data_IF_981481645246
#
_entry.id   IF_981481645246
#
_cell.length_a   1.000
_cell.length_b   1.000
_cell.length_c   1.000
_cell.angle_alpha   90.00
_cell.angle_beta   90.00
_cell.angle_gamma   90.00
#
_symmetry.space_group_name_H-M   'P 1'
#
loop_
_entity.id
_entity.type
_entity.pdbx_description
1 polymer ?
#
# COMPACT_ATOMS: atom_id res chain seq x y z
N UNK A 1 5.31 -33.05 -50.16
CA UNK A 1 4.92 -33.59 -49.09
C UNK A 1 6.99 -33.16 -48.23
N UNK A 2 6.07 -31.92 -47.40
CA UNK A 2 7.34 -31.66 -46.66
C UNK A 2 7.89 -32.06 -45.42
N UNK A 3 9.16 -32.24 -45.76
CA UNK A 3 9.77 -33.25 -44.32
C UNK A 3 9.32 -32.33 -43.11
N UNK A 4 9.24 -32.40 -41.36
CA UNK A 4 9.52 -31.52 -40.53
C UNK A 4 10.78 -31.81 -40.31
N UNK A 5 11.04 -30.23 -39.94
CA UNK A 5 12.59 -29.52 -39.74
C UNK A 5 12.99 -30.65 -38.50
N UNK A 6 14.31 -31.10 -39.22
CA UNK A 6 15.24 -31.74 -37.90
C UNK A 6 14.85 -31.10 -36.56
N UNK A 7 14.45 -31.80 -35.58
CA UNK A 7 14.27 -31.76 -33.85
C UNK A 7 15.86 -31.54 -33.45
N UNK A 8 16.36 -30.26 -33.52
CA UNK A 8 17.29 -30.04 -32.44
C UNK A 8 17.69 -30.36 -31.57
N UNK A 9 18.34 -31.64 -31.14
CA UNK A 9 18.99 -32.03 -30.43
C UNK A 9 19.47 -31.30 -29.37
N UNK A 10 19.01 -30.64 -28.05
CA UNK A 10 19.56 -29.78 -26.99
C UNK A 10 18.67 -28.61 -26.41
N UNK A 11 17.66 -28.48 -27.36
CA UNK A 11 16.88 -27.61 -26.94
C UNK A 11 15.59 -28.29 -25.80
N UNK A 12 15.26 -27.55 -24.20
CA UNK A 12 14.35 -27.53 -23.66
C UNK A 12 13.07 -27.55 -23.97
N UNK A 13 11.68 -28.39 -24.22
CA UNK A 13 10.53 -28.04 -24.17
C UNK A 13 10.24 -27.05 -24.10
N UNK A 14 10.20 -26.18 -22.92
CA UNK A 14 9.75 -25.35 -21.80
C UNK A 14 10.72 -24.72 -21.00
N UNK A 15 10.59 -23.06 -21.06
CA UNK A 15 11.28 -22.20 -19.75
C UNK A 15 10.11 -21.73 -19.26
N UNK A 16 9.79 -22.42 -17.77
CA UNK A 16 9.50 -21.68 -16.63
C UNK A 16 10.14 -20.22 -16.21
N UNK A 17 9.20 -19.18 -16.72
CA UNK A 17 9.84 -17.93 -15.91
C UNK A 17 9.02 -17.46 -14.48
N UNK A 18 9.80 -17.19 -13.29
CA UNK A 18 8.77 -16.82 -12.33
C UNK A 18 9.75 -15.36 -11.74
N UNK A 19 8.73 -14.36 -12.11
CA UNK A 19 8.89 -13.48 -11.57
C UNK A 19 8.46 -13.48 -9.81
N UNK A 20 9.35 -12.52 -9.23
CA UNK A 20 9.55 -12.84 -7.63
C UNK A 20 10.08 -11.48 -6.91
N UNK A 21 9.05 -10.84 -5.70
CA UNK A 21 9.70 -9.72 -5.35
C UNK A 21 8.86 -10.29 -3.65
N UNK A 22 10.02 -10.53 -2.96
CA UNK A 22 10.30 -10.22 -1.55
C UNK A 22 8.95 -11.56 -1.11
N UNK A 23 9.16 -12.70 -1.40
CA UNK A 23 7.92 -13.42 -1.33
C UNK A 23 8.99 -14.65 -1.56
N UNK A 24 9.80 -15.35 -0.68
CA UNK A 24 10.56 -16.49 -0.60
C UNK A 24 9.93 -17.74 -0.14
N UNK A 25 8.88 -17.65 1.03
CA UNK A 25 7.76 -19.05 1.16
C UNK A 25 6.90 -19.42 -0.14
N UNK A 26 6.47 -18.23 -1.20
CA UNK A 26 5.59 -18.45 -1.74
C UNK A 26 6.32 -19.06 -3.32
N UNK A 27 7.82 -18.65 -3.55
CA UNK A 27 8.69 -19.16 -3.99
C UNK A 27 9.19 -20.29 -4.43
N UNK A 28 9.98 -21.11 -3.26
CA UNK A 28 10.29 -22.26 -2.40
C UNK A 28 8.47 -23.55 -2.70
N UNK A 29 7.57 -23.24 -2.51
CA UNK A 29 6.63 -23.80 -3.03
C UNK A 29 6.44 -23.51 -4.59
N UNK A 30 6.36 -22.86 -5.60
CA UNK A 30 6.63 -23.06 -6.62
C UNK A 30 7.71 -23.74 -7.18
N UNK A 31 9.16 -23.54 -6.58
CA UNK A 31 10.11 -24.19 -7.55
C UNK A 31 9.76 -25.86 -6.88
N UNK A 32 9.32 -26.37 -6.07
CA UNK A 32 9.52 -28.03 -5.58
C UNK A 32 8.37 -28.62 -6.80
N UNK A 33 7.30 -27.95 -7.58
CA UNK A 33 6.74 -28.04 -8.41
C UNK A 33 7.25 -28.10 -9.88
N UNK A 34 8.47 -27.08 -10.07
CA UNK A 34 8.68 -27.14 -11.61
C UNK A 34 10.11 -27.20 -11.67
N UNK A 35 10.66 -28.24 -11.19
CA UNK A 35 11.88 -28.74 -10.94
C UNK A 35 12.95 -28.91 -12.61
N UNK A 36 13.95 -28.26 -12.85
CA UNK A 36 14.96 -28.50 -13.89
C UNK A 36 15.11 -29.83 -14.35
N UNK A 37 14.68 -29.90 -15.75
CA UNK A 37 14.98 -31.19 -16.32
C UNK A 37 15.34 -31.47 -17.61
N UNK A 38 15.75 -32.39 -18.39
CA UNK A 38 16.47 -32.12 -20.04
C UNK A 38 15.70 -31.78 -20.72
N UNK A 39 14.11 -31.46 -19.74
CA UNK A 39 12.79 -30.64 -20.84
C UNK A 39 12.29 -29.29 -20.38
N UNK A 40 12.46 -28.95 -19.29
CA UNK A 40 12.62 -28.07 -18.41
C UNK A 40 13.24 -27.57 -18.08
N UNK A 41 13.68 -25.98 -18.70
CA UNK A 41 14.56 -24.81 -17.80
C UNK A 41 14.12 -23.80 -17.21
N UNK A 42 14.01 -24.09 -16.01
CA UNK A 42 13.36 -22.96 -14.68
C UNK A 42 14.56 -21.63 -15.05
N UNK A 43 13.75 -20.45 -14.71
CA UNK A 43 14.14 -19.25 -14.53
C UNK A 43 13.32 -18.39 -13.35
N UNK A 44 14.38 -17.96 -12.41
CA UNK A 44 13.70 -16.93 -11.09
C UNK A 44 14.19 -15.51 -11.45
N UNK A 45 13.02 -14.70 -12.21
CA UNK A 45 13.66 -13.41 -12.51
C UNK A 45 13.26 -12.61 -11.42
N UNK A 46 14.75 -11.79 -10.35
CA UNK A 46 14.39 -11.35 -9.24
C UNK A 46 14.27 -10.21 -9.36
N UNK A 47 13.63 -9.14 -8.39
CA UNK A 47 14.01 -7.32 -8.09
C UNK A 47 15.47 -7.68 -7.94
N UNK A 48 16.25 -6.52 -8.53
CA UNK A 48 17.49 -6.14 -8.06
C UNK A 48 17.53 -5.54 -6.71
N UNK A 49 18.29 -6.13 -6.36
CA UNK A 49 18.71 -6.19 -4.56
C UNK A 49 17.88 -6.64 -3.85
N UNK A 50 17.53 -7.47 -3.84
CA UNK A 50 16.85 -8.86 -3.24
C UNK A 50 17.58 -10.16 -3.40
N UNK A 51 18.96 -9.99 -4.00
CA UNK A 51 19.72 -11.31 -4.24
C UNK A 51 19.91 -12.31 -2.91
N UNK A 52 20.38 -11.63 -1.51
CA UNK A 52 20.71 -12.14 -0.46
C UNK A 52 19.36 -12.75 -0.14
N UNK A 53 18.34 -12.53 -0.17
CA UNK A 53 17.37 -12.91 0.36
C UNK A 53 16.97 -14.31 -0.59
N UNK A 54 17.53 -15.14 -1.70
CA UNK A 54 16.67 -15.93 -2.15
C UNK A 54 18.30 -16.90 -2.13
N UNK A 55 19.19 -16.65 -1.11
CA UNK A 55 20.36 -17.43 -1.48
C UNK A 55 20.30 -18.97 -1.31
N UNK A 56 19.21 -19.39 -0.16
CA UNK A 56 19.36 -20.33 0.51
C UNK A 56 18.53 -21.22 -0.67
N UNK A 57 17.34 -20.98 -1.38
CA UNK A 57 16.48 -20.88 -2.34
C UNK A 57 17.90 -21.43 -3.82
N UNK A 58 18.61 -20.47 -4.04
CA UNK A 58 19.29 -20.76 -4.93
C UNK A 58 20.54 -22.26 -4.83
N UNK A 59 21.09 -22.08 -3.28
CA UNK A 59 21.74 -22.98 -2.71
C UNK A 59 20.90 -24.69 -3.50
N UNK A 60 19.80 -24.58 -2.86
CA UNK A 60 18.66 -25.77 -2.87
C UNK A 60 18.51 -26.01 -4.01
N UNK A 61 18.52 -25.20 -5.00
CA UNK A 61 17.81 -25.76 -6.44
C UNK A 61 18.88 -25.09 -7.69
N UNK A 62 20.07 -25.72 -7.87
CA UNK A 62 21.14 -25.45 -8.51
C UNK A 62 21.35 -26.00 -9.85
N UNK A 63 20.02 -26.49 -10.12
CA UNK A 63 19.22 -26.22 -11.89
C UNK A 63 18.50 -25.30 -12.39
N UNK A 64 18.28 -24.43 -11.10
CA UNK A 64 17.69 -22.97 -11.38
C UNK A 64 18.09 -22.05 -11.86
N UNK A 65 18.42 -21.24 -13.12
CA UNK A 65 19.11 -19.85 -13.25
C UNK A 65 18.02 -18.74 -12.52
N UNK A 66 19.09 -17.47 -12.06
CA UNK A 66 18.88 -17.01 -11.35
C UNK A 66 19.54 -15.34 -12.44
N UNK A 67 18.02 -14.32 -11.94
CA UNK A 67 18.49 -13.46 -12.72
C UNK A 67 18.03 -12.09 -11.94
N UNK A 68 18.49 -11.36 -12.44
CA UNK A 68 18.16 -9.64 -11.58
C UNK A 68 17.78 -9.09 -12.58
N UNK A 69 17.00 -8.13 -12.32
CA UNK A 69 16.08 -7.20 -13.13
C UNK A 69 15.65 -6.19 -12.10
N UNK A 70 15.45 -5.17 -12.76
CA UNK A 70 14.89 -4.30 -12.46
C UNK A 70 13.36 -4.58 -11.65
N UNK A 71 12.83 -3.74 -11.20
CA UNK A 71 11.83 -3.68 -10.31
C UNK A 71 10.34 -3.39 -11.21
N UNK A 72 9.85 -4.50 -11.13
CA UNK A 72 8.48 -4.62 -12.04
C UNK A 72 8.27 -5.85 -12.59
N UNK A 73 6.95 -6.82 -12.57
CA UNK A 73 6.52 -7.91 -12.90
C UNK A 73 6.85 -7.75 -15.22
N UNK A 74 6.56 -6.95 -15.20
CA UNK A 74 6.93 -7.13 -17.16
C UNK A 74 8.08 -6.84 -17.48
N UNK A 75 9.18 -6.42 -16.46
CA UNK A 75 10.47 -6.31 -16.86
C UNK A 75 11.15 -7.38 -16.00
N UNK A 76 10.46 -8.42 -14.91
CA UNK A 76 11.49 -9.54 -14.63
C UNK A 76 10.75 -10.72 -16.01
N UNK A 77 9.54 -10.38 -16.07
CA UNK A 77 9.14 -11.26 -17.36
C UNK A 77 9.93 -11.63 -18.52
N UNK A 78 10.25 -10.55 -18.74
CA UNK A 78 10.64 -9.84 -20.13
C UNK A 78 12.45 -10.80 -19.64
N UNK A 79 12.81 -9.85 -19.10
CA UNK A 79 14.65 -10.25 -18.51
C UNK A 79 14.39 -11.79 -18.51
N UNK A 80 13.79 -12.77 -17.80
CA UNK A 80 13.54 -14.16 -17.80
C UNK A 80 13.37 -14.64 -19.10
N UNK A 81 12.04 -14.36 -19.98
CA UNK A 81 12.30 -14.87 -21.60
C UNK A 81 13.22 -14.38 -22.08
N UNK A 82 14.16 -13.62 -22.26
CA UNK A 82 15.31 -13.18 -23.21
C UNK A 82 16.55 -13.81 -22.79
N UNK A 83 16.11 -14.54 -21.24
CA UNK A 83 17.36 -15.11 -20.62
C UNK A 83 17.08 -16.99 -21.15
N UNK A 84 16.10 -17.31 -21.33
CA UNK A 84 15.48 -18.27 -21.69
C UNK A 84 15.91 -19.14 -23.35
N UNK A 85 15.47 -20.90 -22.79
CA UNK A 85 16.17 -21.65 -24.31
C UNK A 85 14.83 -22.48 -24.78
N UNK A 86 14.00 -23.02 -23.96
CA UNK A 86 13.14 -23.36 -24.03
C UNK A 86 12.28 -23.03 -25.31
N UNK A 87 11.26 -24.24 -25.79
CA UNK A 87 10.39 -23.88 -27.80
C UNK A 87 9.65 -23.11 -26.71
N UNK A 88 9.01 -22.92 -25.88
CA UNK A 88 7.32 -22.16 -24.77
C UNK A 88 8.34 -22.11 -24.01
N UNK A 89 7.68 -20.87 -23.81
CA UNK A 89 7.87 -19.66 -22.55
C UNK A 89 6.35 -19.89 -21.44
N UNK A 90 6.61 -20.43 -20.00
CA UNK A 90 5.62 -20.53 -19.32
C UNK A 90 5.82 -19.40 -18.11
N UNK A 91 4.53 -18.62 -17.94
CA UNK A 91 5.06 -17.86 -17.02
C UNK A 91 4.69 -17.86 -15.93
N UNK A 92 5.06 -18.26 -14.49
CA UNK A 92 4.56 -19.01 -13.33
C UNK A 92 4.88 -17.86 -12.32
N UNK A 93 3.39 -17.39 -11.88
CA UNK A 93 3.37 -16.28 -10.08
C UNK A 93 3.91 -17.07 -9.63
N UNK A 94 5.15 -16.80 -8.55
CA UNK A 94 5.35 -17.16 -7.52
C UNK A 94 4.41 -18.01 -6.39
N UNK A 95 3.45 -17.10 -6.40
CA UNK A 95 2.22 -17.42 -5.67
C UNK A 95 1.49 -18.63 -5.67
N UNK A 96 1.80 -19.32 -7.07
CA UNK A 96 1.02 -20.08 -7.66
C UNK A 96 2.05 -21.72 -8.26
N UNK A 97 1.03 -22.90 -7.81
CA UNK A 97 1.60 -24.08 -8.35
C UNK A 97 1.18 -24.80 -9.30
N UNK A 98 1.83 -25.36 -10.42
CA UNK A 98 1.66 -26.20 -10.93
C UNK A 98 0.85 -27.48 -10.86
N UNK A 99 -0.04 -28.27 -11.83
CA UNK A 99 -0.70 -29.57 -11.56
C UNK A 99 0.25 -30.38 -11.93
N UNK A 100 0.22 -31.49 -11.40
CA UNK A 100 1.47 -32.93 -11.89
C UNK A 100 1.49 -32.84 -13.30
N UNK A 101 0.64 -33.00 -14.05
CA UNK A 101 0.38 -32.95 -15.09
C UNK A 101 0.45 -31.68 -16.69
N UNK A 102 1.05 -30.93 -15.93
CA UNK A 102 1.60 -29.50 -16.46
C UNK A 102 2.18 -29.47 -17.55
N UNK A 103 3.48 -30.57 -17.75
CA UNK A 103 4.29 -30.88 -18.66
C UNK A 103 3.77 -31.66 -20.22
N UNK A 104 2.77 -32.55 -19.57
CA UNK A 104 1.82 -32.73 -20.56
C UNK A 104 0.67 -32.12 -21.33
N UNK A 105 0.49 -31.32 -20.83
CA UNK A 105 -0.65 -30.32 -21.36
C UNK A 105 0.54 -29.73 -22.42
N UNK A 106 1.90 -29.12 -22.39
CA UNK A 106 2.61 -28.63 -22.95
C UNK A 106 2.98 -29.26 -23.80
N UNK A 107 3.46 -30.46 -23.79
CA UNK A 107 3.14 -31.71 -24.80
C UNK A 107 2.31 -31.69 -25.95
N UNK A 108 0.90 -31.53 -25.45
CA UNK A 108 0.27 -32.14 -26.76
C UNK A 108 -0.44 -30.29 -27.25
N UNK A 109 0.26 -29.57 -26.26
CA UNK A 109 0.00 -28.13 -27.16
C UNK A 109 1.09 -28.00 -28.66
N UNK A 110 2.27 -28.46 -27.74
CA UNK A 110 3.18 -28.96 -28.87
C UNK A 110 2.67 -29.08 -30.14
N UNK A 111 2.23 -30.40 -30.20
CA UNK A 111 2.02 -31.15 -31.24
C UNK A 111 0.91 -30.33 -32.32
N UNK A 112 0.37 -29.21 -31.79
CA UNK A 112 -1.03 -28.61 -32.54
C UNK A 112 0.03 -27.50 -33.05
N UNK A 113 0.14 -27.48 -34.54
CA UNK A 113 0.96 -26.29 -35.36
C UNK A 113 0.08 -24.74 -34.93
N UNK A 114 -1.55 -24.96 -34.78
CA UNK A 114 -1.94 -23.53 -34.70
C UNK A 114 -2.01 -22.57 -33.29
N UNK A 115 -1.70 -23.84 -31.58
CA UNK A 115 -1.96 -23.51 -30.89
C UNK A 115 -0.33 -22.71 -30.77
N UNK A 116 -0.92 -21.47 -30.37
CA UNK A 116 0.09 -20.01 -30.15
C UNK A 116 0.31 -20.23 -28.44
N UNK A 117 -0.62 -20.21 -27.87
CA UNK A 117 -0.55 -20.04 -26.48
C UNK A 117 -1.65 -20.59 -25.58
N UNK A 118 -1.67 -20.95 -24.37
CA UNK A 118 -2.65 -21.55 -23.78
C UNK A 118 -2.24 -21.00 -22.29
N UNK A 119 -3.55 -21.64 -21.12
CA UNK A 119 -3.20 -20.73 -19.87
C UNK A 119 -4.52 -21.62 -19.00
N UNK A 120 -3.82 -22.34 -18.01
CA UNK A 120 -4.29 -23.38 -16.90
C UNK A 120 -5.61 -22.62 -16.30
N UNK A 121 -6.60 -23.89 -15.98
CA UNK A 121 -8.16 -22.97 -15.28
C UNK A 121 -6.81 -22.54 -13.58
N UNK A 122 -8.03 -21.34 -13.71
CA UNK A 122 -7.94 -21.01 -11.71
C UNK A 122 -8.11 -22.13 -11.54
N UNK A 123 -7.52 -22.38 -9.56
CA UNK A 123 -8.02 -23.36 -8.62
C UNK A 123 -7.58 -22.17 -7.79
N UNK A 124 -8.49 -21.57 -6.44
CA UNK A 124 -7.91 -20.78 -5.57
C UNK A 124 -7.75 -21.62 -4.56
N UNK A 125 -6.60 -21.99 -3.82
CA UNK A 125 -6.21 -22.43 -2.38
C UNK A 125 -6.86 -22.11 -1.31
N UNK A 126 -8.15 -22.35 -1.03
CA UNK A 126 -8.72 -22.11 0.16
C UNK A 126 -10.46 -22.88 0.13
N UNK A 127 -10.80 -23.36 1.13
CA UNK A 127 -11.72 -24.13 1.28
C UNK A 127 -13.01 -23.62 1.46
N UNK A 128 -12.93 -22.11 0.90
CA UNK A 128 -14.05 -21.24 1.44
C UNK A 128 -14.89 -21.46 -0.27
N UNK A 129 -16.44 -21.38 -0.07
CA UNK A 129 -17.63 -21.55 -1.16
C UNK A 129 -17.26 -20.04 -2.31
N UNK A 130 -17.20 -19.20 -1.37
CA UNK A 130 -16.57 -18.01 -2.14
C UNK A 130 -15.49 -17.65 -2.92
N UNK A 131 -14.25 -19.05 -2.91
CA UNK A 131 -13.21 -19.67 -3.84
C UNK A 131 -14.17 -20.10 -5.25
N UNK A 132 -15.01 -21.33 -4.98
CA UNK A 132 -15.50 -21.48 -6.03
C UNK A 132 -16.15 -21.04 -6.83
N UNK A 133 -17.07 -19.71 -6.27
CA UNK A 133 -17.99 -19.03 -7.23
C UNK A 133 -17.12 -18.22 -8.04
N UNK A 134 -15.85 -17.27 -7.40
CA UNK A 134 -15.14 -16.73 -8.13
C UNK A 134 -14.37 -17.44 -9.85
N UNK A 135 -13.55 -18.67 -8.97
CA UNK A 135 -13.61 -19.50 -9.87
C UNK A 135 -14.61 -19.79 -11.03
N UNK A 136 -15.67 -20.16 -10.78
CA UNK A 136 -16.65 -20.21 -11.61
C UNK A 136 -17.01 -18.79 -13.27
N UNK A 137 -17.03 -17.78 -11.91
CA UNK A 137 -16.68 -16.74 -12.78
C UNK A 137 -15.55 -16.22 -13.73
N UNK A 138 -14.50 -16.62 -13.29
CA UNK A 138 -12.95 -16.56 -14.15
C UNK A 138 -13.35 -18.10 -15.51
N UNK A 139 -14.01 -18.72 -14.69
CA UNK A 139 -14.32 -19.52 -16.21
C UNK A 139 -14.97 -18.66 -16.89
N UNK A 140 -16.26 -18.22 -16.69
CA UNK A 140 -17.27 -17.80 -17.64
C UNK A 140 -16.34 -16.57 -18.15
N UNK A 141 -15.87 -15.83 -17.46
CA UNK A 141 -14.70 -14.42 -18.49
C UNK A 141 -13.67 -15.49 -19.54
N UNK A 142 -13.31 -16.36 -19.41
CA UNK A 142 -11.98 -17.11 -20.08
C UNK A 142 -13.23 -17.55 -21.39
N UNK A 143 -14.58 -18.23 -21.32
CA UNK A 143 -14.94 -18.72 -21.93
C UNK A 143 -15.68 -17.94 -23.02
N UNK A 144 -16.20 -16.57 -22.60
CA UNK A 144 -16.41 -15.46 -23.22
C UNK A 144 -15.59 -14.43 -23.70
N UNK A 145 -14.71 -14.43 -22.83
CA UNK A 145 -13.78 -13.09 -23.66
C UNK A 145 -12.30 -13.36 -24.34
N UNK A 146 -11.93 -14.76 -24.09
CA UNK A 146 -10.53 -15.34 -24.26
C UNK A 146 -9.53 -14.38 -23.37
N UNK A 147 -9.97 -14.13 -22.54
CA UNK A 147 -8.99 -13.37 -21.44
C UNK A 147 -8.62 -14.17 -19.88
N UNK A 148 -7.77 -14.73 -20.16
CA UNK A 148 -6.97 -15.73 -18.91
C UNK A 148 -6.49 -14.13 -18.45
N UNK A 149 -5.88 -14.40 -16.87
CA UNK A 149 -4.55 -13.74 -16.50
C UNK A 149 -3.50 -13.77 -16.05
N UNK A 150 -2.47 -13.69 -15.43
CA UNK A 150 -1.21 -14.18 -14.97
C UNK A 150 -1.18 -15.05 -14.00
N UNK A 151 -2.38 -14.97 -13.13
CA UNK A 151 -2.61 -16.07 -11.92
C UNK A 151 -2.84 -17.42 -12.63
N UNK A 152 -3.20 -17.57 -14.25
CA UNK A 152 -3.60 -18.85 -14.85
C UNK A 152 -2.34 -19.64 -15.56
N UNK A 153 -0.96 -18.95 -15.22
CA UNK A 153 0.31 -19.62 -15.78
C UNK A 153 0.12 -19.54 -17.22
N UNK A 154 0.29 -18.47 -17.50
CA UNK A 154 0.37 -18.45 -19.06
C UNK A 154 1.52 -19.02 -19.71
N UNK A 155 1.41 -19.55 -20.57
CA UNK A 155 2.20 -20.64 -21.72
C UNK A 155 2.08 -19.90 -23.05
N UNK A 156 3.32 -19.52 -24.10
CA UNK A 156 3.30 -18.91 -25.49
C UNK A 156 4.27 -19.68 -26.14
N UNK A 157 4.07 -19.70 -27.57
CA UNK A 157 5.52 -20.36 -28.11
C UNK A 157 6.06 -18.94 -28.45
N UNK A 158 7.71 -19.46 -27.85
CA UNK A 158 8.57 -18.38 -27.77
C UNK A 158 8.45 -17.55 -29.20
N UNK A 159 8.72 -17.46 -30.10
CA UNK A 159 8.22 -16.68 -31.69
C UNK A 159 7.11 -16.10 -31.51
N UNK A 160 6.47 -16.56 -31.11
CA UNK A 160 4.99 -15.56 -30.42
C UNK A 160 5.40 -14.83 -29.78
N UNK A 161 5.59 -15.13 -28.51
CA UNK A 161 6.03 -13.96 -27.39
C UNK A 161 6.83 -12.86 -28.07
N UNK A 162 8.22 -13.46 -29.13
CA UNK A 162 9.06 -12.51 -29.69
C UNK A 162 8.14 -11.52 -30.87
N UNK A 163 7.69 -12.29 -31.45
CA UNK A 163 6.51 -11.16 -32.63
C UNK A 163 5.17 -10.91 -32.34
N UNK A 164 5.03 -11.04 -30.55
CA UNK A 164 4.24 -9.82 -30.03
C UNK A 164 5.09 -8.38 -29.50
N UNK A 165 6.54 -8.53 -29.44
CA UNK A 165 7.38 -7.82 -28.31
C UNK A 165 7.25 -8.00 -27.32
N UNK A 166 7.03 -9.36 -26.73
CA UNK A 166 7.40 -9.23 -24.94
C UNK A 166 6.16 -8.53 -24.31
N UNK A 167 5.79 -8.38 -23.09
CA UNK A 167 5.14 -7.99 -22.27
C UNK A 167 5.43 -5.93 -22.50
N UNK A 168 4.44 -5.95 -22.73
CA UNK A 168 4.91 -4.09 -22.20
C UNK A 168 4.97 -4.00 -21.03
N UNK A 169 6.13 -3.06 -20.50
CA UNK A 169 6.48 -2.53 -19.28
C UNK A 169 5.22 -1.66 -18.98
N UNK A 170 3.92 -2.35 -18.47
CA UNK A 170 3.22 -1.09 -18.12
C UNK A 170 2.95 -1.62 -16.51
N UNK A 171 2.60 -0.46 -15.71
CA UNK A 171 2.93 -0.53 -14.13
C UNK A 171 1.51 -1.55 -13.48
N UNK A 172 0.35 -1.56 -14.33
CA UNK A 172 -0.47 -2.53 -14.39
C UNK A 172 -1.10 -2.96 -16.00
N UNK A 173 -2.01 -4.40 -15.89
CA UNK A 173 -2.35 -4.71 -16.68
C UNK A 173 -1.72 -5.52 -17.82
N UNK A 174 -0.60 -5.31 -17.87
CA UNK A 174 0.60 -6.34 -18.70
C UNK A 174 0.12 -7.41 -18.98
N UNK A 175 -0.10 -8.69 -18.28
CA UNK A 175 -0.98 -9.74 -18.45
C UNK A 175 -2.25 -9.40 -19.53
N UNK A 176 -3.22 -8.70 -18.94
CA UNK A 176 -4.37 -7.90 -20.41
C UNK A 176 -3.50 -7.72 -21.63
N UNK A 177 -2.82 -7.12 -21.33
CA UNK A 177 -2.15 -6.52 -22.99
C UNK A 177 -1.43 -6.87 -23.69
N UNK A 178 -0.87 -7.84 -23.08
CA UNK A 178 -0.38 -9.27 -23.86
C UNK A 178 -0.90 -9.99 -24.40
N UNK A 179 -1.57 -10.71 -23.27
CA UNK A 179 -3.11 -11.98 -24.01
C UNK A 179 -4.06 -11.45 -25.37
N UNK A 180 -4.32 -9.88 -24.91
CA UNK A 180 -4.87 -9.63 -26.18
C UNK A 180 -4.13 -8.79 -27.68
N UNK A 181 -2.71 -9.05 -27.29
CA UNK A 181 -1.37 -8.66 -28.36
C UNK A 181 -1.65 -10.06 -29.18
N UNK A 182 -1.29 -11.24 -28.16
CA UNK A 182 -1.23 -12.88 -29.08
C UNK A 182 -2.30 -13.13 -29.37
N UNK A 183 -3.54 -12.65 -28.82
CA UNK A 183 -4.85 -13.06 -29.22
C UNK A 183 -4.95 -12.89 -30.77
N UNK A 184 -4.67 -11.75 -31.28
CA UNK A 184 -4.38 -10.97 -32.80
C UNK A 184 -3.41 -11.93 -33.24
N UNK A 185 -2.96 -12.57 -33.26
CA UNK A 185 -1.57 -13.70 -33.45
C UNK A 185 -2.75 -14.74 -33.83
N UNK A 186 -2.99 -15.67 -32.59
CA UNK A 186 -3.67 -17.00 -33.03
C UNK A 186 -4.47 -17.23 -31.76
N UNK A 187 -4.91 -18.44 -31.86
CA UNK A 187 -5.45 -18.77 -30.97
C UNK A 187 -5.07 -19.42 -29.53
N UNK A 188 -5.79 -19.24 -28.24
CA UNK A 188 -5.16 -19.26 -26.77
C UNK A 188 -5.88 -20.44 -26.65
N UNK A 189 -5.08 -21.10 -26.10
CA UNK A 189 -6.33 -22.56 -25.67
C UNK A 189 -6.11 -22.85 -23.86
N UNK A 190 -7.72 -22.76 -23.71
CA UNK A 190 -7.78 -22.93 -22.19
C UNK A 190 -7.77 -23.99 -21.36
N UNK A 191 -6.57 -24.17 -20.80
CA UNK A 191 -6.43 -25.59 -20.47
C UNK A 191 -7.59 -26.11 -19.03
N UNK A 192 -7.84 -27.60 -19.02
CA UNK A 192 -8.73 -28.00 -17.84
C UNK A 192 -7.99 -28.46 -16.75
N UNK A 193 -6.27 -28.60 -17.15
CA UNK A 193 -6.14 -28.93 -15.64
C UNK A 193 -5.87 -27.21 -14.80
N UNK A 194 -5.66 -27.83 -13.38
CA UNK A 194 -5.76 -26.68 -12.38
C UNK A 194 -4.60 -25.98 -12.11
N UNK A 195 -4.32 -25.08 -12.09
CA UNK A 195 -2.91 -24.14 -11.60
C UNK A 195 -3.52 -23.57 -9.80
N UNK A 196 -2.99 -23.54 -9.04
CA UNK A 196 -3.40 -23.72 -7.64
C UNK A 196 -3.01 -22.21 -7.52
N UNK A 197 -3.51 -21.52 -6.66
CA UNK A 197 -2.80 -20.33 -6.29
C UNK A 197 -3.47 -19.61 -5.12
N UNK A 198 -2.83 -18.54 -4.38
CA UNK A 198 -2.63 -18.31 -3.32
C UNK A 198 -4.18 -17.37 -2.93
N UNK A 199 -5.03 -18.14 -1.80
CA UNK A 199 -6.12 -17.17 -1.08
C UNK A 199 -5.77 -15.74 -1.01
N UNK A 200 -4.64 -15.53 -0.18
CA UNK A 200 -4.33 -14.34 0.43
C UNK A 200 -4.63 -13.13 0.49
N UNK A 201 -4.63 -12.58 -0.65
CA UNK A 201 -5.57 -11.55 -1.18
C UNK A 201 -6.68 -11.28 -1.04
N UNK A 202 -7.66 -12.72 -1.19
CA UNK A 202 -9.10 -12.16 -1.28
C UNK A 202 -9.50 -12.74 0.18
N UNK A 203 -8.82 -13.69 1.13
CA UNK A 203 -9.76 -13.23 2.17
C UNK A 203 -8.90 -11.88 3.22
N UNK A 204 -7.52 -11.50 2.85
CA UNK A 204 -7.53 -10.52 3.18
C UNK A 204 -8.57 -9.01 2.83
N UNK A 205 -8.78 -9.04 1.27
CA UNK A 205 -9.40 -7.74 1.13
C UNK A 205 -11.00 -8.24 0.72
N UNK A 206 -11.66 -8.95 0.77
CA UNK A 206 -13.02 -9.26 0.88
C UNK A 206 -13.27 -10.12 -0.33
N UNK A 207 -13.85 -11.39 -0.11
CA UNK A 207 -13.51 -12.02 -2.08
C UNK A 207 -14.12 -10.99 -2.92
N UNK A 208 -15.71 -10.80 -2.65
CA UNK A 208 -16.61 -9.94 -3.64
C UNK A 208 -15.78 -8.85 -3.87
N UNK A 209 -15.41 -7.99 -3.18
CA UNK A 209 -14.52 -6.56 -3.14
C UNK A 209 -13.68 -6.74 -4.41
N UNK A 210 -12.34 -7.69 -3.74
CA UNK A 210 -11.32 -7.91 -4.74
C UNK A 210 -11.58 -8.43 -6.01
N UNK A 211 -12.95 -9.12 -6.12
CA UNK A 211 -12.86 -9.55 -7.57
C UNK A 211 -14.01 -8.24 -8.16
N UNK A 212 -14.66 -7.88 -7.35
CA UNK A 212 -15.48 -6.64 -8.47
C UNK A 212 -14.09 -5.29 -8.77
N UNK A 213 -13.11 -5.35 -7.86
CA UNK A 213 -12.27 -4.25 -8.22
C UNK A 213 -11.26 -4.68 -9.34
N UNK A 214 -10.74 -5.92 -9.42
CA UNK A 214 -10.21 -6.58 -10.74
C UNK A 214 -11.28 -6.48 -11.88
N UNK A 215 -12.39 -6.93 -11.75
CA UNK A 215 -13.43 -6.71 -12.68
C UNK A 215 -13.66 -5.19 -13.40
N UNK A 216 -13.50 -4.21 -12.62
CA UNK A 216 -13.63 -2.59 -13.23
C UNK A 216 -12.25 -2.35 -13.09
N UNK A 217 -11.19 -2.34 -13.01
CA UNK A 217 -9.84 -2.62 -13.57
C UNK A 217 -9.74 -2.86 -14.58
N UNK A 218 -9.89 -4.20 -15.09
CA UNK A 218 -10.07 -4.49 -16.67
C UNK A 218 -11.05 -3.81 -17.64
N UNK A 219 -12.48 -3.70 -16.72
CA UNK A 219 -13.39 -3.14 -17.69
C UNK A 219 -12.68 -1.49 -17.91
N UNK A 220 -12.42 -0.30 -16.99
CA UNK A 220 -11.95 0.20 -17.52
C UNK A 220 -10.73 0.13 -18.59
N UNK A 221 -10.09 -0.61 -18.13
CA UNK A 221 -8.61 -0.35 -19.08
C UNK A 221 -8.87 -0.67 -20.60
N UNK A 222 -10.34 -1.72 -20.49
CA UNK A 222 -10.37 -1.87 -22.17
C UNK A 222 -11.22 -1.01 -22.61
N UNK A 223 -11.73 0.00 -21.81
CA UNK A 223 -12.39 1.13 -22.20
C UNK A 223 -11.44 2.09 -22.45
N UNK A 224 -10.14 2.02 -22.08
CA UNK A 224 -9.13 2.85 -23.02
C UNK A 224 -8.56 4.11 -21.93
N UNK A 225 -8.81 3.52 -20.51
CA UNK A 225 -7.87 4.27 -19.33
C UNK A 225 -6.78 3.82 -19.30
N UNK A 226 -5.70 4.67 -18.87
CA UNK A 226 -4.35 4.91 -18.86
C UNK A 226 -3.89 3.96 -17.67
N UNK A 227 -2.86 2.35 -18.39
CA UNK A 227 -2.61 1.65 -17.41
C UNK A 227 -1.81 2.85 -16.23
N UNK A 228 -0.97 3.47 -16.59
CA UNK A 228 -0.37 4.86 -15.46
C UNK A 228 -1.84 4.68 -14.50
N UNK A 229 -2.88 5.16 -14.85
CA UNK A 229 -4.21 6.12 -13.77
C UNK A 229 -4.60 4.87 -13.38
N UNK A 230 -4.58 3.82 -14.00
CA UNK A 230 -5.44 2.33 -12.95
C UNK A 230 -3.95 2.02 -12.31
N UNK A 231 -2.86 1.67 -12.05
CA UNK A 231 -1.77 1.59 -11.39
C UNK A 231 -1.80 2.64 -10.25
N UNK A 232 -2.05 4.21 -10.60
CA UNK A 232 -2.03 4.98 -9.43
C UNK A 232 -3.39 4.44 -8.86
N UNK A 233 -4.46 4.68 -9.20
CA UNK A 233 -5.66 3.80 -8.17
C UNK A 233 -5.19 2.85 -7.45
N UNK A 234 -4.79 1.95 -8.23
CA UNK A 234 -4.73 0.20 -7.60
C UNK A 234 -3.65 0.13 -6.35
N UNK A 235 -2.40 0.56 -7.05
CA UNK A 235 -1.21 0.74 -5.85
C UNK A 235 -1.05 2.42 -5.23
N UNK A 236 -1.32 2.94 -5.69
CA UNK A 236 -1.66 4.20 -4.78
C UNK A 236 -2.81 4.07 -4.09
N UNK A 237 -2.64 2.98 -3.68
CA UNK A 237 -3.47 2.73 -1.79
C UNK A 237 -1.96 3.89 -1.46
N UNK A 238 -2.79 4.74 -0.61
CA UNK A 238 -2.30 5.56 0.71
C UNK A 238 -1.99 4.81 1.35
N UNK A 239 -0.83 4.74 2.11
CA UNK A 239 -0.58 3.80 3.33
C UNK A 239 -0.46 3.96 4.54
N UNK A 240 -1.12 5.17 4.43
CA UNK A 240 -0.84 6.07 5.84
C UNK A 240 -1.47 7.55 5.64
N UNK A 241 -2.53 7.96 6.84
CA UNK A 241 -3.08 8.97 7.21
C UNK A 241 -2.79 9.68 8.07
N UNK A 242 -2.24 11.30 7.75
CA UNK A 242 -1.93 11.81 8.94
C UNK A 242 -3.20 12.23 9.29
N UNK A 243 -3.50 12.57 10.26
CA UNK A 243 -4.93 13.50 10.89
C UNK A 243 -4.62 14.17 11.83
N UNK A 244 -5.07 15.75 11.63
CA UNK A 244 -4.85 17.10 12.34
C UNK A 244 -6.05 16.59 13.07
N UNK A 245 -6.41 16.97 14.30
CA UNK A 245 -7.40 17.30 15.06
C UNK A 245 -7.70 18.72 15.73
N UNK A 246 -8.50 19.43 14.78
CA UNK A 246 -8.40 20.77 14.75
C UNK A 246 -9.91 21.30 15.09
N UNK A 247 -9.74 22.20 16.31
CA UNK A 247 -11.00 23.39 16.51
C UNK A 247 -11.13 24.14 15.81
N UNK A 248 -11.61 24.73 15.07
CA UNK A 248 -12.33 25.77 14.33
C UNK A 248 -11.47 27.24 14.78
N UNK A 249 -10.45 27.81 13.86
CA UNK A 249 -9.32 29.08 14.71
C UNK A 249 -10.39 30.07 15.47
N UNK A 250 -11.76 29.88 14.63
CA UNK A 250 -12.84 31.06 15.25
C UNK A 250 -13.90 31.06 16.13
N UNK A 251 -13.76 29.67 16.83
CA UNK A 251 -14.54 29.45 17.35
C UNK A 251 -13.72 29.56 19.09
N UNK A 252 -14.97 29.94 19.76
CA UNK A 252 -14.12 29.81 21.58
C UNK A 252 -13.46 28.50 21.73
N UNK A 253 -12.23 28.64 22.51
CA UNK A 253 -11.03 27.78 22.00
C UNK A 253 -10.19 28.43 23.25
N UNK A 254 -9.11 27.42 23.90
CA UNK A 254 -8.37 27.38 24.24
C UNK A 254 -8.56 28.54 25.92
N UNK A 255 -8.54 29.03 26.85
CA UNK A 255 -8.75 29.69 27.50
C UNK A 255 -7.39 30.43 28.24
N UNK A 256 -6.41 29.80 28.19
CA UNK A 256 -5.25 30.19 28.76
C UNK A 256 -4.51 31.29 27.46
N UNK A 257 -4.79 31.03 26.08
CA UNK A 257 -4.03 32.04 25.46
C UNK A 257 -5.45 33.44 25.49
N UNK A 258 -6.49 33.13 25.14
CA UNK A 258 -7.07 33.84 25.02
C UNK A 258 -7.07 35.37 26.02
N UNK A 259 -6.45 35.37 26.93
CA UNK A 259 -5.88 36.78 28.09
C UNK A 259 -4.80 37.11 27.47
N UNK A 260 -4.31 36.60 26.53
CA UNK A 260 -3.03 37.43 26.18
C UNK A 260 -3.40 38.29 25.15
N UNK A 261 -4.48 38.22 24.25
CA UNK A 261 -5.22 39.21 23.32
C UNK A 261 -6.56 39.27 23.19
N UNK A 262 -7.12 40.56 22.67
CA UNK A 262 -8.63 40.59 22.64
C UNK A 262 -8.91 39.35 21.45
N UNK A 263 -10.20 39.61 21.38
CA UNK A 263 -10.69 38.03 20.77
C UNK A 263 -10.34 38.24 18.98
N UNK A 264 -10.17 39.00 18.50
CA UNK A 264 -9.90 38.96 16.92
C UNK A 264 -8.18 38.64 17.04
N UNK A 265 -7.41 39.37 17.98
CA UNK A 265 -6.09 38.79 17.85
C UNK A 265 -5.66 37.41 18.72
N UNK A 266 -6.53 36.74 19.32
CA UNK A 266 -6.62 35.66 19.68
C UNK A 266 -7.36 34.27 18.71
N UNK A 267 -7.95 35.08 17.85
CA UNK A 267 -8.40 33.84 16.18
C UNK A 267 -7.65 34.35 15.70
N UNK A 268 -6.57 34.83 15.55
CA UNK A 268 -5.27 35.38 14.49
C UNK A 268 -4.24 34.11 14.90
N UNK A 269 -3.62 34.11 16.00
CA UNK A 269 -3.00 33.55 16.66
C UNK A 269 -3.26 32.12 16.36
N UNK A 270 -4.51 31.54 16.97
CA UNK A 270 -5.11 30.33 16.61
C UNK A 270 -4.83 29.84 14.84
N UNK A 271 -5.41 30.88 13.76
CA UNK A 271 -5.09 30.38 12.55
C UNK A 271 -3.68 30.30 12.23
N UNK A 272 -2.90 30.92 12.88
CA UNK A 272 -1.45 31.09 12.70
C UNK A 272 -0.78 29.55 13.28
N UNK A 273 -1.67 29.30 14.49
CA UNK A 273 -1.04 28.14 14.94
C UNK A 273 -1.57 26.95 13.92
N UNK A 274 -2.72 27.07 13.73
CA UNK A 274 -3.45 26.25 12.66
C UNK A 274 -3.03 25.73 11.33
N UNK A 275 -2.21 26.65 10.71
CA UNK A 275 -1.87 26.84 9.32
C UNK A 275 -0.48 26.89 9.64
N UNK A 276 0.49 26.68 10.56
CA UNK A 276 2.06 26.44 10.12
C UNK A 276 1.96 24.75 11.00
N UNK A 277 0.66 24.27 11.71
CA UNK A 277 1.11 22.56 11.72
C UNK A 277 0.20 21.98 10.05
N UNK A 278 -0.69 22.64 9.89
CA UNK A 278 -1.13 22.21 8.43
C UNK A 278 -0.20 21.99 7.73
N UNK A 279 1.19 22.92 7.44
CA UNK A 279 1.94 22.84 6.67
C UNK A 279 3.32 21.72 6.91
N UNK A 280 3.43 21.69 8.03
CA UNK A 280 3.83 20.46 8.53
C UNK A 280 3.50 18.86 8.17
N UNK A 281 2.33 18.69 8.38
CA UNK A 281 1.47 17.71 8.09
C UNK A 281 1.67 17.74 5.89
N UNK A 282 1.30 18.74 5.48
CA UNK A 282 1.53 18.66 4.05
C UNK A 282 3.01 17.81 3.56
N UNK A 283 3.49 18.55 4.15
CA UNK A 283 5.17 18.37 3.91
C UNK A 283 6.01 16.78 4.27
N UNK A 284 4.59 16.13 4.71
CA UNK A 284 4.55 14.30 4.64
C UNK A 284 4.48 13.98 3.54
N UNK A 285 5.24 13.47 2.94
CA UNK A 285 5.20 13.03 1.03
C UNK A 285 4.32 11.81 1.09
N UNK A 286 3.83 11.56 0.51
CA UNK A 286 2.75 9.95 -0.16
C UNK A 286 1.64 9.53 1.38
N UNK A 287 1.30 10.52 2.01
CA UNK A 287 0.69 10.15 3.16
C UNK A 287 -1.42 10.74 2.98
N UNK A 288 -2.40 10.37 3.24
CA UNK A 288 -3.25 11.24 3.16
C UNK A 288 -3.17 11.91 4.28
N UNK A 289 -3.67 13.21 3.38
CA UNK A 289 -4.26 13.97 4.69
C UNK A 289 -5.22 14.68 5.18
N UNK A 290 -6.05 14.44 6.39
CA UNK A 290 -7.24 14.42 6.67
C UNK A 290 -7.15 15.62 8.10
N UNK A 291 -8.14 16.18 7.99
CA UNK A 291 -8.61 17.45 8.93
C UNK A 291 -9.76 16.56 9.76
N UNK A 292 -9.98 16.51 11.03
CA UNK A 292 -10.94 15.86 12.10
C UNK A 292 -11.31 17.42 12.65
N UNK A 293 -12.64 17.98 11.88
CA UNK A 293 -12.90 19.53 12.47
C UNK A 293 -14.16 19.28 13.81
N UNK A 294 -13.61 20.01 14.55
CA UNK A 294 -14.45 20.31 15.24
C UNK A 294 -14.96 22.03 15.29
N UNK A 295 -16.64 22.19 15.02
CA UNK A 295 -18.07 21.68 15.59
C UNK A 295 -17.82 21.01 14.12
N UNK A 296 -18.98 20.42 13.88
CA UNK A 296 -18.94 20.07 12.33
C UNK A 296 -19.58 20.85 11.78
N UNK A 297 -20.16 21.75 11.68
CA UNK A 297 -20.87 22.64 10.71
C UNK A 297 -19.72 23.65 10.54
N UNK A 298 -18.37 23.48 11.27
CA UNK A 298 -17.57 24.57 10.65
C UNK A 298 -16.87 23.91 10.09
N UNK A 299 -17.05 22.49 8.93
CA UNK A 299 -16.49 21.85 8.69
C UNK A 299 -15.90 22.28 6.76
N UNK A 300 -16.98 22.88 6.78
CA UNK A 300 -16.90 23.49 5.04
C UNK A 300 -16.19 24.50 5.04
N UNK A 301 -16.48 25.66 6.06
CA UNK A 301 -15.07 26.72 6.02
C UNK A 301 -13.83 26.18 6.74
N UNK A 302 -13.45 25.55 7.05
CA UNK A 302 -12.70 24.91 7.40
C UNK A 302 -11.79 24.12 6.01
N UNK A 303 -12.61 23.83 5.16
CA UNK A 303 -11.99 23.25 3.92
C UNK A 303 -11.54 24.39 3.13
N UNK A 304 -12.28 25.83 2.61
CA UNK A 304 -11.64 26.36 2.28
C UNK A 304 -9.97 27.14 2.72
N UNK A 305 -10.55 26.89 4.30
CA UNK A 305 -8.47 27.27 5.04
C UNK A 305 -7.83 26.66 4.77
N UNK A 306 -7.90 25.05 4.76
CA UNK A 306 -6.99 24.32 4.78
C UNK A 306 -6.44 24.15 3.55
N UNK A 307 -7.32 24.82 1.68
CA UNK A 307 -7.23 24.51 0.69
C UNK A 307 -7.20 22.83 -0.15
N UNK A 308 -6.86 22.77 -0.88
CA UNK A 308 -6.98 21.59 -1.91
C UNK A 308 -6.16 20.32 -1.28
N UNK A 309 -6.41 19.26 -1.55
CA UNK A 309 -5.58 17.97 -1.22
C UNK A 309 -5.62 17.28 0.19
N UNK A 310 -6.17 18.03 1.06
CA UNK A 310 -6.83 17.84 2.59
C UNK A 310 -8.33 17.18 3.00
N UNK A 311 -8.69 16.18 2.71
CA UNK A 311 -9.92 15.23 3.12
C UNK A 311 -10.43 16.11 4.84
N UNK A 312 -11.57 16.34 4.76
CA UNK A 312 -12.25 16.58 6.03
C UNK A 312 -13.40 15.89 6.52
N UNK A 313 -12.66 15.44 7.71
CA UNK A 313 -13.76 14.67 8.82
C UNK A 313 -14.55 15.66 9.51
N UNK A 314 -16.20 15.94 10.21
CA UNK A 314 -16.26 15.80 11.25
C UNK A 314 -15.78 14.93 12.39
N UNK A 315 -15.59 15.50 13.64
CA UNK A 315 -15.08 15.10 15.12
C UNK A 315 -16.60 14.66 15.77
N UNK A 316 -16.10 13.26 15.85
CA UNK A 316 -17.92 12.54 16.54
C UNK A 316 -17.40 12.16 18.18
N UNK A 317 -18.16 12.46 19.02
CA UNK A 317 -18.13 12.17 20.69
C UNK A 317 -18.46 13.27 21.44
N UNK A 318 -18.47 12.92 22.55
CA UNK A 318 -18.87 13.64 23.58
C UNK A 318 -17.27 14.11 24.45
N UNK A 319 -16.51 12.92 24.65
CA UNK A 319 -15.06 13.42 25.15
C UNK A 319 -14.27 13.50 23.89
N UNK A 320 -12.63 13.64 24.54
CA UNK A 320 -11.42 13.83 23.61
C UNK A 320 -11.19 12.41 23.06
N UNK A 321 -11.53 11.26 24.17
CA UNK A 321 -11.20 9.68 24.00
C UNK A 321 -12.17 9.06 22.84
N UNK A 322 -13.42 9.86 23.05
CA UNK A 322 -14.34 9.13 21.75
C UNK A 322 -14.22 9.55 20.30
N UNK A 323 -13.70 10.81 20.61
CA UNK A 323 -12.87 11.66 19.61
C UNK A 323 -12.07 11.05 18.47
N UNK A 324 -11.26 10.70 19.68
CA UNK A 324 -9.98 10.37 18.99
C UNK A 324 -9.96 8.53 18.38
N UNK A 325 -10.51 7.97 19.27
CA UNK A 325 -11.62 6.81 18.86
C UNK A 325 -11.77 6.82 17.40
N UNK A 326 -12.98 7.36 17.12
CA UNK A 326 -13.90 7.92 16.01
C UNK A 326 -13.13 8.38 14.79
N UNK A 327 -11.94 9.32 15.22
CA UNK A 327 -11.22 9.64 14.26
C UNK A 327 -10.36 8.82 13.70
N UNK A 328 -9.69 7.22 14.22
CA UNK A 328 -9.03 6.44 13.65
C UNK A 328 -10.23 5.08 12.93
N UNK A 329 -11.17 5.36 13.47
CA UNK A 329 -12.47 4.49 13.01
C UNK A 329 -12.36 4.84 11.82
N UNK A 330 -12.77 6.02 11.31
CA UNK A 330 -13.30 6.89 10.35
C UNK A 330 -12.43 6.63 9.47
N UNK A 331 -11.08 6.91 9.64
CA UNK A 331 -9.93 7.36 8.57
C UNK A 331 -9.58 5.59 7.96
N UNK A 332 -9.46 4.37 8.55
CA UNK A 332 -9.53 3.27 9.18
C UNK A 332 -10.57 2.72 7.73
N UNK A 333 -11.64 3.29 7.96
CA UNK A 333 -12.65 3.00 7.27
C UNK A 333 -12.87 3.17 5.84
N UNK A 334 -11.65 4.59 5.09
CA UNK A 334 -11.85 5.13 4.29
C UNK A 334 -10.19 4.74 3.86
N UNK A 335 -9.92 3.13 4.16
CA UNK A 335 -8.69 2.30 3.91
C UNK A 335 -7.14 2.60 3.80
N UNK A 336 -7.15 3.41 4.88
CA UNK A 336 -5.65 3.63 5.51
C UNK A 336 -5.26 2.65 6.14
N UNK A 337 -3.99 1.69 6.09
CA UNK A 337 -3.13 0.83 6.41
C UNK A 337 -2.59 1.78 8.32
N UNK A 338 -1.87 2.56 8.13
CA UNK A 338 -1.99 3.24 9.27
C UNK A 338 -2.50 4.54 9.72
N UNK A 339 -2.73 4.91 10.69
CA UNK A 339 -2.91 6.53 11.10
C UNK A 339 -2.39 6.91 12.19
N UNK A 340 -2.13 8.21 11.83
CA UNK A 340 -1.26 9.20 12.87
C UNK A 340 -2.34 10.44 13.40
N UNK A 341 -2.62 10.96 14.47
CA UNK A 341 -3.28 11.81 14.84
C UNK A 341 -2.53 12.55 15.57
N UNK A 342 -2.75 14.15 15.41
CA UNK A 342 -1.60 15.01 15.60
C UNK A 342 -2.66 16.15 16.26
N UNK A 343 -2.33 17.41 17.28
CA UNK A 343 -3.46 18.32 17.36
C UNK A 343 -3.13 19.40 16.36
N UNK A 344 -3.87 20.34 16.52
CA UNK A 344 -3.68 21.69 15.70
C UNK A 344 -3.03 22.44 16.46
N UNK A 345 -2.28 22.57 16.98
CA UNK A 345 -1.55 23.75 18.02
C UNK A 345 0.23 23.43 18.22
N UNK A 346 0.31 22.57 17.34
CA UNK A 346 1.86 22.19 17.16
C UNK A 346 3.14 22.97 16.13
N UNK A 347 2.67 24.45 16.08
CA UNK A 347 3.17 25.07 14.94
C UNK A 347 4.93 25.26 14.03
N UNK A 348 5.52 24.29 15.26
CA UNK A 348 7.02 24.09 15.37
C UNK A 348 7.50 22.78 15.24
N UNK A 349 6.37 21.65 15.23
CA UNK A 349 6.60 20.13 14.94
C UNK A 349 7.28 20.04 13.44
N UNK A 350 8.50 19.62 13.49
CA UNK A 350 9.21 18.91 11.94
C UNK A 350 8.40 17.85 11.26
N UNK A 351 8.08 17.93 9.50
CA UNK A 351 7.13 16.70 9.46
C UNK A 351 7.99 15.32 10.08
N UNK A 352 9.67 15.81 10.12
CA UNK A 352 10.17 14.49 10.23
C UNK A 352 10.12 13.65 11.02
N UNK A 353 9.51 14.62 12.22
CA UNK A 353 8.60 14.04 13.46
C UNK A 353 7.45 12.83 12.86
N UNK A 354 6.71 13.43 12.05
CA UNK A 354 5.39 12.72 11.60
C UNK A 354 5.92 11.73 10.65
N UNK A 355 6.80 11.54 10.21
CA UNK A 355 7.31 10.53 8.87
C UNK A 355 8.12 9.90 10.28
N UNK A 356 8.88 9.72 10.85
CA UNK A 356 9.44 9.24 12.00
C UNK A 356 8.70 8.15 12.58
N UNK A 357 7.28 8.91 12.83
CA UNK A 357 6.01 7.66 13.29
C UNK A 357 5.37 7.19 12.35
N UNK A 358 5.17 7.12 10.97
CA UNK A 358 5.04 6.57 10.02
C UNK A 358 5.54 5.09 10.28
N UNK A 359 6.71 5.28 9.71
CA UNK A 359 8.20 4.15 9.91
C UNK A 359 8.01 3.59 10.53
N UNK A 360 7.90 4.00 12.25
CA UNK A 360 7.13 3.06 12.77
C UNK A 360 6.68 2.00 12.65
N UNK A 361 5.45 2.64 11.96
CA UNK A 361 4.15 1.88 12.28
C UNK A 361 3.77 1.10 10.77
N UNK A 362 5.31 0.89 9.91
CA UNK A 362 5.28 0.25 8.97
C UNK A 362 6.04 -1.35 9.39
N UNK A 363 6.68 -1.18 10.70
CA UNK A 363 7.32 -2.60 11.36
C UNK A 363 5.94 -3.25 11.44
N UNK A 364 6.72 -4.80 11.40
CA UNK A 364 6.13 -5.51 11.30
C UNK A 364 5.06 -6.04 13.13
N UNK A 365 3.70 -6.89 12.80
CA UNK A 365 3.36 -6.62 14.20
C UNK A 365 2.33 -5.50 14.50
N UNK A 366 1.16 -5.38 15.42
CA UNK A 366 0.18 -4.47 15.47
C UNK A 366 0.92 -3.54 16.84
N UNK A 367 0.99 -2.46 16.57
CA UNK A 367 1.52 -1.41 17.49
C UNK A 367 0.90 -0.16 17.63
N UNK A 368 0.99 0.53 18.39
CA UNK A 368 0.94 2.19 18.78
C UNK A 368 2.21 2.75 19.07
N UNK A 369 2.41 4.18 18.59
CA UNK A 369 3.50 4.69 18.28
C UNK A 369 2.47 6.50 18.89
N UNK A 370 3.60 6.36 19.99
CA UNK A 370 3.03 7.82 20.81
C UNK A 370 4.09 8.69 20.77
N UNK A 371 3.81 10.10 21.23
CA UNK A 371 4.95 11.64 20.97
C UNK A 371 4.45 11.80 22.37
N UNK A 372 5.56 11.78 23.28
CA UNK A 372 5.16 12.40 24.69
C UNK A 372 5.31 13.62 24.69
N UNK A 373 4.04 14.57 25.47
CA UNK A 373 4.60 15.66 25.78
C UNK A 373 4.71 15.81 27.47
N UNK A 374 5.46 16.87 28.08
CA UNK A 374 5.92 17.18 29.08
C UNK A 374 5.33 17.45 29.76
N UNK A 375 3.46 17.44 29.87
CA UNK A 375 2.40 17.43 30.87
C UNK A 375 2.07 16.21 31.55
N UNK A 376 2.62 14.97 31.01
CA UNK A 376 2.47 13.73 30.75
C UNK A 376 1.15 12.96 29.77
N UNK A 377 1.15 14.04 28.69
CA UNK A 377 -0.05 13.78 27.59
C UNK A 377 0.98 13.10 26.34
N UNK A 378 0.36 13.56 25.28
CA UNK A 378 1.14 13.35 24.04
C UNK A 378 0.30 13.88 22.87
N UNK A 379 1.47 14.62 22.39
CA UNK A 379 1.28 15.63 20.93
C UNK A 379 0.98 14.66 19.79
N UNK A 380 1.15 13.05 19.86
CA UNK A 380 1.03 12.56 18.35
C UNK A 380 0.27 11.08 19.22
N UNK A 381 -0.02 10.70 18.21
CA UNK A 381 -0.50 8.94 18.40
C UNK A 381 -0.86 8.66 17.47
N UNK A 382 -0.36 7.25 16.93
CA UNK A 382 -0.60 6.42 15.70
C UNK A 382 -0.31 5.10 16.00
N UNK A 383 -1.36 4.59 15.28
CA UNK A 383 -1.40 3.15 15.11
C UNK A 383 -1.57 2.98 13.71
N UNK A 384 -1.62 1.12 13.45
CA UNK A 384 -1.67 0.60 12.42
C UNK A 384 -2.88 -0.63 12.18
N UNK A 385 -3.67 -0.01 12.87
CA UNK A 385 -4.64 -1.38 13.20
C UNK A 385 -6.11 -0.16 14.49
N UNK A 386 -7.26 -0.41 14.33
CA UNK A 386 -8.09 0.18 14.90
C UNK A 386 -8.00 -0.13 16.22
N UNK A 387 -8.11 0.07 17.34
CA UNK A 387 -8.02 -0.30 18.82
C UNK A 387 -8.66 0.73 19.85
N UNK A 388 -10.14 1.40 19.60
CA UNK A 388 -10.43 2.17 20.75
C UNK A 388 -9.99 2.18 22.21
N UNK A 389 -10.14 0.64 22.38
CA UNK A 389 -9.85 0.32 23.89
C UNK A 389 -8.56 1.08 24.39
N UNK A 390 -7.96 1.54 23.92
CA UNK A 390 -6.33 2.42 24.07
C UNK A 390 -6.86 4.20 24.79
N UNK A 391 -8.42 4.34 24.67
CA UNK A 391 -8.72 5.56 24.95
C UNK A 391 -9.81 5.51 26.16
N UNK A 392 -10.25 4.08 26.58
CA UNK A 392 -11.41 4.05 27.48
C UNK A 392 -10.60 4.60 28.94
N UNK A 393 -11.11 4.92 29.75
CA UNK A 393 -11.09 5.43 31.15
C UNK A 393 -9.90 5.94 31.03
N UNK A 394 -8.96 6.92 30.27
CA UNK A 394 -7.87 7.61 30.31
C UNK A 394 -8.34 8.87 31.43
N UNK A 395 -7.55 9.38 32.27
CA UNK A 395 -7.85 10.55 32.69
C UNK A 395 -8.11 11.76 32.16
N UNK A 396 -8.45 11.90 31.45
CA UNK A 396 -8.12 13.45 30.22
C UNK A 396 -7.51 14.12 31.08
N UNK A 397 -6.70 15.75 30.45
CA UNK A 397 -5.93 16.70 31.02
C UNK A 397 -5.39 15.63 32.31
N UNK A 398 -4.66 15.39 32.14
CA UNK A 398 -3.81 14.52 33.79
C UNK A 398 -2.50 14.36 33.36
N UNK A 399 -1.58 14.16 34.25
CA UNK A 399 -0.11 14.03 33.56
C UNK A 399 0.13 12.01 33.58
N UNK A 400 -0.74 11.54 33.91
CA UNK A 400 -1.37 10.43 34.03
C UNK A 400 -1.63 9.54 32.40
N UNK A 401 -2.31 10.08 31.25
CA UNK A 401 -2.44 9.99 30.33
C UNK A 401 -1.22 8.87 29.12
N UNK A 402 -0.35 9.66 29.36
CA UNK A 402 0.37 8.75 28.48
C UNK A 402 0.91 7.75 28.97
N UNK A 403 1.00 7.38 30.49
CA UNK A 403 1.00 6.28 31.11
C UNK A 403 -0.12 5.30 30.84
N UNK A 404 -1.08 5.60 31.07
CA UNK A 404 -2.65 4.76 30.94
C UNK A 404 -2.81 4.37 29.80
N UNK A 405 -2.55 5.34 28.72
CA UNK A 405 -2.73 4.76 27.70
C UNK A 405 -1.44 3.71 26.78
N UNK A 406 -0.55 3.78 27.54
CA UNK A 406 0.92 2.76 27.11
C UNK A 406 0.42 1.56 28.04
N UNK A 407 -0.38 1.72 29.42
CA UNK A 407 -1.00 -0.01 30.03
C UNK A 407 -2.05 -0.28 29.48
N UNK A 408 -3.24 0.50 28.70
CA UNK A 408 -4.17 0.00 27.89
C UNK A 408 -3.28 -0.86 26.56
N UNK A 409 -2.57 -0.03 25.52
CA UNK A 409 -2.16 -0.70 24.61
C UNK A 409 -1.68 -2.21 24.61
N UNK A 410 -0.67 -2.00 25.73
CA UNK A 410 0.19 -3.13 26.27
C UNK A 410 -1.76 -4.23 26.89
N UNK A 411 -2.10 -3.99 27.28
CA UNK A 411 -3.20 -5.10 27.87
C UNK A 411 -4.32 -5.19 26.42
N UNK A 412 -3.79 -4.81 25.58
CA UNK A 412 -4.22 -5.28 23.84
C UNK A 412 -3.52 -5.82 22.85
N UNK A 413 -2.08 -5.85 23.62
CA UNK A 413 -1.39 -7.15 22.93
C UNK A 413 -0.71 -5.91 21.65
N UNK A 414 -0.76 -4.33 21.57
CA UNK A 414 0.20 -3.71 21.08
C UNK A 414 1.60 -3.27 21.23
N UNK A 415 2.61 -3.07 20.43
CA UNK A 415 3.85 -3.00 20.42
C UNK A 415 3.43 -1.76 20.74
N UNK A 416 4.55 -1.25 21.54
CA UNK A 416 4.63 0.50 22.17
C UNK A 416 5.83 0.75 21.77
N UNK A 417 5.28 1.81 21.07
CA UNK A 417 7.07 2.83 20.49
C UNK A 417 7.09 4.19 20.75
N UNK A 418 7.73 4.84 21.68
CA UNK A 418 8.37 5.89 21.70
C UNK A 418 8.72 7.22 21.05
N UNK A 419 8.55 7.75 20.86
CA UNK A 419 9.23 9.31 19.76
C UNK A 419 9.69 9.84 21.13
N UNK A 420 10.61 11.09 20.89
CA UNK A 420 10.81 12.21 21.62
C UNK A 420 10.05 12.88 22.04
N UNK A 421 10.36 13.40 22.97
CA UNK A 421 9.31 14.55 24.10
C UNK A 421 9.08 15.36 23.03
N UNK A 422 7.99 16.32 22.79
CA UNK A 422 8.11 17.56 22.36
C UNK A 422 6.66 18.36 22.75
N UNK A 423 6.87 19.60 22.94
CA UNK A 423 6.02 20.90 24.37
C UNK A 423 5.15 21.25 22.85
N UNK A 424 3.86 20.77 23.13
CA UNK A 424 2.85 22.39 22.92
C UNK A 424 2.59 23.48 23.14
N UNK A 425 2.17 24.11 22.30
CA UNK A 425 1.91 26.07 22.74
C UNK A 425 0.76 26.39 23.53
N UNK A 426 0.77 26.41 24.50
CA UNK A 426 -0.35 26.39 25.72
C UNK A 426 -0.71 27.69 26.53
N UNK A 427 0.42 28.10 26.48
CA UNK A 427 0.71 29.62 27.44
C UNK A 427 1.55 30.66 27.09
N UNK A 428 1.83 31.45 27.45
CA UNK A 428 2.73 33.07 26.83
C UNK A 428 4.11 32.79 27.23
N UNK A 429 4.68 32.00 27.73
CA UNK A 429 6.16 31.50 27.71
C UNK A 429 6.32 30.02 26.94
N UNK A 430 5.54 29.43 26.35
CA UNK A 430 5.73 28.77 25.59
C UNK A 430 5.55 29.52 23.92
N UNK A 431 5.24 30.65 23.80
CA UNK A 431 5.00 31.47 22.30
C UNK A 431 6.58 32.12 22.99
N UNK A 432 7.06 33.10 24.09
CA UNK A 432 8.62 33.05 23.95
C UNK A 432 9.41 32.12 23.78
N UNK A 433 9.58 30.79 23.55
CA UNK A 433 10.34 29.87 23.24
C UNK A 433 10.74 30.05 21.55
N UNK A 434 9.29 30.25 20.97
CA UNK A 434 9.28 30.30 19.55
C UNK A 434 10.16 31.60 18.87
N UNK A 435 10.43 32.80 19.63
CA UNK A 435 11.54 34.38 20.05
C UNK A 435 12.44 33.52 19.79
N UNK A 436 12.98 32.41 20.51
CA UNK A 436 14.51 32.11 20.98
C UNK A 436 15.28 31.29 19.81
N UNK A 437 14.52 30.50 19.40
CA UNK A 437 14.66 28.93 18.40
C UNK A 437 15.13 29.24 17.01
N UNK A 438 16.48 29.22 16.97
CA UNK A 438 17.13 29.57 15.28
C UNK A 438 16.78 28.63 14.51
N UNK A 439 15.64 27.96 14.41
CA UNK A 439 15.73 26.48 13.09
C UNK A 439 14.55 28.01 12.53
N UNK A 440 15.16 28.43 11.36
CA UNK A 440 14.43 29.33 10.16
C UNK A 440 13.06 28.59 9.72
N UNK A 441 13.26 27.45 9.88
CA UNK A 441 12.10 26.40 8.76
C UNK A 441 10.97 26.34 9.22
N UNK A 442 10.73 26.54 10.77
CA UNK A 442 8.67 25.64 11.33
C UNK A 442 8.48 27.00 12.10
N UNK A 443 7.13 27.57 12.02
CA UNK A 443 6.09 28.16 12.98
C UNK A 443 6.05 29.48 12.45
N UNK A 444 6.46 29.57 11.21
CA UNK A 444 6.77 30.84 9.77
C UNK A 444 5.41 31.95 10.69
N UNK A 445 3.90 31.73 10.41
CA UNK A 445 3.09 32.53 10.83
C UNK A 445 2.91 33.09 12.06
N UNK A 446 3.28 32.14 12.84
CA UNK A 446 3.06 31.88 14.14
C UNK A 446 4.10 32.83 14.89
N UNK A 447 5.57 33.14 14.78
CA UNK A 447 6.48 33.81 14.88
C UNK A 447 6.44 35.20 14.17
N UNK A 448 5.81 35.46 13.19
CA UNK A 448 5.38 36.29 12.52
C UNK A 448 4.10 37.22 13.55
N UNK A 449 2.97 36.76 13.90
CA UNK A 449 2.06 37.10 15.06
C UNK A 449 2.64 37.17 16.22
N UNK A 450 3.43 36.26 16.42
CA UNK A 450 4.57 36.71 17.92
C UNK A 450 5.14 38.00 17.53
N UNK A 451 5.87 38.68 16.76
CA UNK A 451 6.80 39.66 16.74
C UNK A 451 6.20 40.58 16.40
N UNK A 452 4.77 40.76 15.96
CA UNK A 452 4.23 42.05 15.14
C UNK A 452 3.10 42.52 16.35
N UNK A 453 2.70 41.65 17.47
CA UNK A 453 1.71 41.74 18.55
C UNK A 453 2.61 42.20 19.56
N UNK A 454 1.94 43.41 20.27
CA UNK A 454 2.83 43.31 21.64
C UNK A 454 1.61 42.87 22.71
N UNK A 455 2.27 42.17 23.48
CA UNK A 455 1.71 41.46 24.66
C UNK A 455 2.32 41.94 26.03
N UNK A 456 1.88 42.57 26.30
CA UNK A 456 2.24 43.61 27.83
C UNK A 456 2.45 41.99 28.74
N UNK A 457 4.02 42.13 28.63
CA UNK A 457 4.65 41.08 29.51
C UNK A 457 4.77 41.35 30.68
N UNK A 458 3.92 42.13 31.57
CA UNK A 458 3.84 43.31 32.96
C UNK A 458 1.97 43.39 33.21
N UNK A 459 1.45 42.12 33.23
CA UNK A 459 0.20 42.53 34.47
C UNK A 459 0.19 40.98 34.89
N UNK A 460 0.77 40.98 36.68
CA UNK A 460 0.66 40.35 37.31
C UNK A 460 1.22 38.40 37.70
#
# INVERSE_FOLDING_TARGET
MRMPARRTSGEPLVSVVIPVWRDEEALSRALAHVRASARVEVLVACAGGEERRYERLRERYHGTKWISAPRGRAVQMNAGAAAARGRWLLFLHADSTLPDDWLDVLARADERADTVGGAFRLSIDSRAWQARVIEAGVRLRVALLGLPYGDQALFVRRKIFEQAGGYRDLPLMEDVDFVRRISRIGRIEPCRSPVLTSARRWERDGWFRRSRQNFRLVAQFLLGASPARLAQAYFGRKPHAVVMMARAPWTTGKTRLANLANEAAHAELREALFLDTLEAMRAVPGAQHVIACEPAHACEQMRELAGPGIDLIAQRGEDLGTRLAHAFEDVFRLGAESVVVIGSDLPDLPAGVIEASLVRLRLRGDRIVLGPAADGGYYLVGMNRPCPAVFNGIAWSTERVLAQTVDAARAEGLDVALLDEWADIDDERDLERLKGHSSELTAARTRAWVCHNKWDSHTY
#
